data_IF_897085237832
#
_entry.id   IF_897085237832
#
_cell.length_a   1.000
_cell.length_b   1.000
_cell.length_c   1.000
_cell.angle_alpha   90.00
_cell.angle_beta   90.00
_cell.angle_gamma   90.00
#
_symmetry.space_group_name_H-M   'P 1'
#
loop_
_entity.id
_entity.type
_entity.pdbx_description
1 polymer ?
#
# COMPACT_ATOMS: atom_id res chain seq x y z
N UNK A 1 -11.29 -0.77 7.25
CA UNK A 1 -10.37 -1.86 6.89
C UNK A 1 -9.00 -2.07 6.67
N UNK A 2 -8.60 -2.63 7.15
CA UNK A 2 -7.12 -3.26 6.43
C UNK A 2 -6.80 -3.95 5.64
N UNK A 3 -6.49 -4.03 4.44
CA UNK A 3 -5.91 -4.81 3.55
C UNK A 3 -4.22 -4.98 3.93
N UNK A 4 -3.93 -6.36 3.94
CA UNK A 4 -2.16 -6.05 4.11
C UNK A 4 -1.97 -7.29 2.42
N UNK A 5 -0.76 -7.18 1.57
CA UNK A 5 -0.70 -7.80 0.29
C UNK A 5 0.85 -8.09 0.60
N UNK A 6 1.63 -9.47 -0.08
CA UNK A 6 2.69 -9.31 -0.16
C UNK A 6 3.20 -9.02 -1.75
N UNK A 7 4.27 -8.54 -1.80
CA UNK A 7 4.73 -8.19 -2.83
C UNK A 7 5.94 -8.46 -3.01
N UNK A 8 6.39 -9.73 -4.02
CA UNK A 8 8.06 -10.28 -3.57
C UNK A 8 8.68 -9.71 -4.71
N UNK A 9 8.42 -8.92 -5.58
CA UNK A 9 9.32 -8.17 -7.01
C UNK A 9 9.22 -6.47 -5.69
N UNK A 10 9.00 -6.51 -4.73
CA UNK A 10 9.01 -4.80 -4.52
C UNK A 10 10.64 -5.06 -4.20
N UNK A 11 11.49 -4.12 -5.15
CA UNK A 11 13.40 -4.23 -5.24
C UNK A 11 13.86 -3.41 -4.03
N UNK A 12 12.75 -1.79 -3.83
CA UNK A 12 13.34 -0.56 -3.81
C UNK A 12 12.49 0.30 -2.87
N UNK A 13 12.71 1.31 -2.19
CA UNK A 13 11.80 2.53 -1.38
C UNK A 13 10.61 3.35 -2.98
N UNK A 14 11.39 3.25 -4.35
CA UNK A 14 10.33 3.68 -5.42
C UNK A 14 9.66 2.73 -5.88
N UNK A 15 9.33 1.20 -5.69
CA UNK A 15 8.71 0.69 -6.10
C UNK A 15 7.12 1.14 -4.78
N UNK A 16 7.70 1.16 -3.61
CA UNK A 16 7.10 1.54 -2.34
C UNK A 16 6.34 2.67 -3.08
N UNK A 17 6.70 3.46 -3.18
CA UNK A 17 6.31 4.89 -3.58
C UNK A 17 5.40 4.77 -4.74
N UNK A 18 5.99 3.65 -5.88
CA UNK A 18 4.42 3.91 -7.21
C UNK A 18 3.65 3.16 -6.62
N UNK A 19 3.30 2.25 -5.57
CA UNK A 19 2.02 1.59 -4.83
C UNK A 19 1.84 2.71 -4.20
N UNK A 20 2.06 3.45 -3.65
CA UNK A 20 1.48 4.24 -2.90
C UNK A 20 0.64 5.01 -3.44
N UNK A 21 1.26 5.70 -4.84
CA UNK A 21 0.46 6.52 -5.76
C UNK A 21 -0.59 6.07 -6.56
N UNK A 22 -0.41 4.33 -6.67
CA UNK A 22 -1.29 3.51 -7.34
C UNK A 22 -3.22 3.78 -6.51
N UNK A 23 -2.79 3.26 -5.18
CA UNK A 23 -3.46 3.37 -4.30
C UNK A 23 -4.16 4.27 -3.92
N UNK A 24 -3.52 5.51 -4.17
CA UNK A 24 -4.06 7.05 -3.33
C UNK A 24 -4.95 7.59 -5.16
N UNK A 25 -4.57 7.13 -6.13
CA UNK A 25 -5.18 7.67 -7.13
C UNK A 25 -6.77 6.69 -6.97
N UNK A 26 -7.13 5.52 -6.50
CA UNK A 26 -8.03 5.06 -6.36
C UNK A 26 -8.88 5.61 -4.68
N UNK A 27 -8.36 5.75 -4.20
CA UNK A 27 -8.52 5.99 -2.65
C UNK A 27 -7.48 7.23 -2.10
N UNK A 28 -8.00 8.52 -2.53
CA UNK A 28 -7.03 9.31 -2.03
C UNK A 28 -6.79 9.58 -0.57
N UNK A 29 -7.65 8.87 0.32
CA UNK A 29 -7.75 8.68 1.59
C UNK A 29 -6.80 7.47 2.45
N UNK A 30 -6.80 6.74 1.25
CA UNK A 30 -5.90 5.99 2.26
C UNK A 30 -4.86 5.62 2.83
N UNK A 31 -4.33 5.44 3.75
CA UNK A 31 -3.10 4.86 4.29
C UNK A 31 -2.52 3.85 3.68
N UNK A 32 -1.17 3.96 3.18
CA UNK A 32 -0.42 3.13 2.83
C UNK A 32 1.11 2.68 3.51
N UNK A 33 1.63 2.26 4.10
CA UNK A 33 2.83 1.63 4.24
C UNK A 33 3.26 0.50 3.22
N UNK A 34 4.48 0.68 2.71
CA UNK A 34 4.93 -0.08 2.00
C UNK A 34 6.52 -0.47 2.44
N UNK A 35 6.64 -1.55 2.84
CA UNK A 35 8.56 -2.02 3.03
C UNK A 35 8.69 -3.10 2.41
N UNK A 36 10.32 -2.46 1.14
CA UNK A 36 10.78 -3.20 0.54
C UNK A 36 11.22 -4.24 0.99
N UNK A 37 12.35 -4.46 2.67
CA UNK A 37 12.72 -5.32 3.10
C UNK A 37 11.77 -6.53 3.73
N UNK A 38 10.59 -6.83 3.71
CA UNK A 38 9.61 -7.30 4.80
C UNK A 38 8.92 -7.66 3.20
N UNK A 39 8.87 -7.04 2.06
CA UNK A 39 7.78 -7.26 1.16
C UNK A 39 6.69 -7.22 1.35
N UNK A 40 6.14 -6.44 2.20
CA UNK A 40 4.85 -6.20 2.67
C UNK A 40 4.44 -4.81 2.40
N UNK A 41 2.97 -4.63 2.02
CA UNK A 41 2.45 -3.53 1.32
C UNK A 41 0.84 -3.67 2.51
N UNK A 42 0.78 -2.78 4.04
CA UNK A 42 -0.36 -2.41 4.08
C UNK A 42 -0.95 -1.69 4.13
N UNK A 43 -2.47 -1.23 4.05
CA UNK A 43 -3.44 -0.46 3.32
C UNK A 43 -4.84 -0.12 4.27
N UNK A 44 -4.86 1.04 4.75
CA UNK A 44 -5.72 1.33 5.74
C UNK A 44 -6.88 2.26 4.38
N UNK A 45 -8.25 1.89 4.34
CA UNK A 45 -8.91 2.63 3.80
C UNK A 45 -9.96 3.02 5.18
N UNK A 46 -10.57 4.16 4.59
CA UNK A 46 -11.77 4.88 5.03
C UNK A 46 -13.44 4.41 5.17
N UNK A 47 -12.78 3.86 3.49
CA UNK A 47 -14.45 3.55 3.27
C UNK A 47 -14.83 2.50 3.15
N UNK A 48 -14.18 1.54 3.89
CA UNK A 48 -14.40 0.10 4.36
C UNK A 48 -14.99 0.14 6.48
N UNK A 49 -15.77 1.41 6.05
CA UNK A 49 -16.86 0.77 7.64
C UNK A 49 -18.36 0.72 6.66
N UNK A 50 -18.27 -0.47 6.32
CA UNK A 50 -20.35 -1.45 6.55
C UNK A 50 -20.52 -1.69 7.54
#
# INVERSE_FOLDING_TARGET
>A
MTLQLTVPNMACSACGETITKAVKTVDPTATVQADPKTKLVNIETPLGKR
#
